data_IF_441042960970
#
_entry.id   IF_441042960970
#
_cell.length_a   1.000
_cell.length_b   1.000
_cell.length_c   1.000
_cell.angle_alpha   90.00
_cell.angle_beta   90.00
_cell.angle_gamma   90.00
#
_symmetry.space_group_name_H-M   'P 1'
#
loop_
_entity.id
_entity.type
_entity.pdbx_description
1 polymer ?
#
# COMPACT_ATOMS: atom_id res chain seq x y z
N UNK A 1 14.95 1.85 22.47
CA UNK A 1 13.75 2.04 21.93
C UNK A 1 13.28 1.78 20.51
N UNK A 2 12.15 1.36 20.61
CA UNK A 2 11.80 0.77 19.33
C UNK A 2 10.73 1.91 18.07
N UNK A 3 11.86 1.55 16.94
CA UNK A 3 11.23 3.10 15.65
C UNK A 3 9.62 2.43 15.90
N UNK A 4 8.34 3.05 15.55
CA UNK A 4 7.62 2.43 15.27
C UNK A 4 7.29 3.07 13.46
N UNK A 5 6.23 1.75 12.69
CA UNK A 5 6.48 1.81 11.09
C UNK A 5 4.90 1.69 11.25
N UNK A 6 4.52 2.91 10.84
CA UNK A 6 2.61 2.58 10.93
C UNK A 6 2.11 2.43 9.49
N UNK A 7 3.30 2.52 8.34
CA UNK A 7 3.27 1.78 6.86
C UNK A 7 3.15 -0.27 7.24
N UNK A 8 4.19 -0.33 8.01
CA UNK A 8 4.30 -1.53 8.20
C UNK A 8 3.33 -2.15 8.69
N UNK A 9 2.61 -1.40 9.77
CA UNK A 9 1.09 -1.73 10.75
C UNK A 9 0.38 -1.88 9.62
N UNK A 10 -0.20 -1.22 8.65
CA UNK A 10 -1.03 -1.10 7.71
C UNK A 10 -1.35 -2.52 6.76
N UNK A 11 0.26 -2.60 6.22
CA UNK A 11 0.50 -3.48 5.70
C UNK A 11 0.07 -5.03 6.35
N UNK A 12 0.37 -5.05 7.94
CA UNK A 12 0.33 -6.29 8.27
C UNK A 12 -0.78 -6.11 9.04
N UNK A 13 -2.06 -5.57 8.94
CA UNK A 13 -3.25 -5.85 9.12
C UNK A 13 -4.17 -5.88 8.00
N UNK A 14 -3.73 -5.43 6.89
CA UNK A 14 -4.55 -5.52 5.74
C UNK A 14 -4.02 -7.48 5.37
N UNK A 15 -2.66 -7.75 5.49
CA UNK A 15 -2.09 -9.19 5.18
C UNK A 15 -2.93 -10.35 6.37
N UNK A 16 -3.05 -9.78 7.42
CA UNK A 16 -3.83 -10.65 8.38
C UNK A 16 -5.37 -10.79 8.12
N UNK A 17 -5.64 -9.73 7.93
CA UNK A 17 -7.15 -9.62 7.09
C UNK A 17 -7.47 -10.14 6.11
N UNK A 18 -7.02 -10.81 4.90
CA UNK A 18 -7.04 -11.10 3.83
C UNK A 18 -6.23 -12.31 4.11
N UNK A 19 -5.72 -13.00 5.08
CA UNK A 19 -5.38 -14.51 5.14
C UNK A 19 -6.52 -14.96 5.96
N UNK A 20 -7.29 -14.30 6.89
CA UNK A 20 -8.47 -15.19 7.02
C UNK A 20 -9.82 -14.77 6.58
N UNK A 21 -9.34 -14.20 5.38
CA UNK A 21 -10.69 -13.74 4.78
C UNK A 21 -11.97 -12.78 5.39
N UNK A 22 -11.39 -11.99 6.27
CA UNK A 22 -12.26 -10.83 6.78
C UNK A 22 -12.84 -9.62 5.50
N UNK A 23 -13.94 -9.70 5.37
CA UNK A 23 -14.85 -8.58 4.13
C UNK A 23 -14.19 -6.85 4.27
N UNK A 24 -13.53 -6.33 5.66
CA UNK A 24 -13.22 -4.99 6.06
C UNK A 24 -11.91 -5.22 6.96
N UNK A 25 -10.95 -4.39 7.19
CA UNK A 25 -9.73 -4.06 8.14
C UNK A 25 -9.94 -2.49 8.87
N UNK A 26 -9.87 -2.31 10.27
CA UNK A 26 -9.79 -1.30 10.57
C UNK A 26 -8.53 -0.02 10.71
N UNK A 27 -7.88 0.88 10.25
CA UNK A 27 -6.42 0.86 10.17
C UNK A 27 -6.51 2.17 10.78
N UNK A 28 -6.11 2.91 11.90
CA UNK A 28 -5.69 4.59 12.18
C UNK A 28 -5.19 5.06 11.05
N UNK A 29 -6.43 6.23 11.00
CA UNK A 29 -5.44 7.06 9.52
C UNK A 29 -4.53 7.58 9.63
N UNK A 30 -4.38 7.90 8.23
CA UNK A 30 -3.26 9.31 8.17
C UNK A 30 -3.42 9.38 6.30
N UNK A 31 -2.73 10.73 5.83
CA UNK A 31 -2.67 11.42 4.79
C UNK A 31 -1.93 10.01 4.04
N UNK A 32 -1.04 9.94 4.53
CA UNK A 32 -0.29 8.61 3.45
C UNK A 32 -0.82 7.34 3.34
N UNK A 33 -1.40 6.93 4.38
CA UNK A 33 -2.01 5.54 4.52
C UNK A 33 -3.84 5.59 3.91
N UNK A 34 -3.98 6.93 3.49
CA UNK A 34 -5.40 6.83 2.61
C UNK A 34 -4.65 7.07 0.89
N UNK A 35 -3.81 7.81 0.60
CA UNK A 35 -3.21 7.92 -0.76
C UNK A 35 -2.44 6.04 -0.96
N UNK A 36 -2.25 5.02 -0.20
CA UNK A 36 -1.78 4.25 -0.29
C UNK A 36 -3.14 3.67 -0.68
N UNK A 37 -4.13 3.54 0.17
CA UNK A 37 -5.55 2.74 -0.07
C UNK A 37 -6.31 3.54 -1.05
N UNK A 38 -5.68 4.46 -1.36
CA UNK A 38 -6.66 5.00 -2.96
C UNK A 38 -5.70 4.16 -4.07
N UNK A 39 -4.27 3.88 -4.33
CA UNK A 39 -4.09 3.42 -5.26
C UNK A 39 -4.17 2.21 -5.42
N UNK A 40 -4.20 1.29 -4.23
CA UNK A 40 -4.90 -0.49 -3.74
C UNK A 40 -6.15 -0.37 -4.23
N UNK A 41 -6.89 0.82 -4.51
CA UNK A 41 -8.04 0.28 -5.00
C UNK A 41 -8.00 0.40 -6.55
N UNK A 42 -7.39 1.41 -7.09
CA UNK A 42 -6.94 2.08 -8.56
C UNK A 42 -6.62 0.62 -9.25
N UNK A 43 -5.30 -0.02 -8.19
CA UNK A 43 -4.78 -1.31 -9.13
C UNK A 43 -5.51 -2.16 -8.94
N UNK A 44 -6.40 -2.33 -8.59
CA UNK A 44 -7.50 -3.13 -8.45
C UNK A 44 -7.53 -4.46 -6.81
N UNK A 45 -6.55 -4.58 -6.02
CA UNK A 45 -6.19 -4.82 -4.64
C UNK A 45 -7.66 -5.23 -4.41
N UNK A 46 -7.72 -3.78 -3.74
CA UNK A 46 -8.97 -4.13 -2.91
C UNK A 46 -10.52 -3.34 -3.42
N UNK A 47 -11.23 -3.81 -2.79
CA UNK A 47 -12.82 -3.33 -3.18
C UNK A 47 -12.63 -1.57 -3.16
N UNK A 48 -12.72 -1.06 -1.36
CA UNK A 48 -13.00 0.41 -1.72
C UNK A 48 -12.07 0.49 -0.49
N UNK A 49 -12.24 1.89 0.23
CA UNK A 49 -12.10 2.52 1.42
C UNK A 49 -12.98 3.45 1.65
N UNK A 50 -12.77 3.45 3.08
CA UNK A 50 -13.61 4.70 3.80
C UNK A 50 -13.10 5.11 4.73
N UNK A 51 -13.32 7.12 4.99
CA UNK A 51 -12.35 7.72 6.36
C UNK A 51 -13.49 7.78 7.28
N UNK A 52 -13.70 7.27 8.12
CA UNK A 52 -14.88 7.26 9.61
C UNK A 52 -13.45 8.44 10.40
N UNK A 53 -14.42 9.30 10.83
CA UNK A 53 -14.38 10.32 11.67
C UNK A 53 -14.30 9.49 13.21
N UNK A 54 -13.34 9.60 13.84
CA UNK A 54 -13.22 9.36 15.06
C UNK A 54 -12.80 10.80 16.68
N UNK A 55 -12.32 10.49 17.53
CA UNK A 55 -11.92 11.81 18.48
C UNK A 55 -10.25 11.93 17.88
N UNK A 56 -10.26 11.05 17.56
CA UNK A 56 -8.64 11.11 17.26
C UNK A 56 -8.16 11.69 15.81
N UNK A 57 -7.32 10.68 15.07
CA UNK A 57 -6.85 11.07 13.66
C UNK A 57 -7.92 10.15 12.82
N UNK A 58 -9.49 9.38 13.49
CA UNK A 58 -9.93 8.77 12.60
C UNK A 58 -9.83 7.57 12.01
N UNK A 59 -10.23 6.85 11.61
CA UNK A 59 -10.11 5.53 10.84
C UNK A 59 -10.31 5.35 9.85
N UNK A 60 -9.41 4.72 8.88
CA UNK A 60 -9.34 4.05 7.58
C UNK A 60 -9.83 3.16 7.56
N UNK A 61 -10.93 2.50 6.96
CA UNK A 61 -12.14 1.25 7.00
C UNK A 61 -11.41 0.53 5.72
N UNK A 62 -10.74 -0.34 5.25
CA UNK A 62 -10.61 -0.84 4.06
C UNK A 62 -11.13 -2.35 3.65
N UNK A 63 -12.42 -2.42 2.23
CA UNK A 63 -12.64 -3.49 1.88
C UNK A 63 -11.68 -4.46 1.50
N UNK A 64 -11.69 -5.44 1.56
CA UNK A 64 -11.00 -6.45 0.75
C UNK A 64 -11.21 -7.46 -0.30
N UNK A 65 -10.86 -7.76 -1.12
CA UNK A 65 -11.39 -7.81 -2.21
C UNK A 65 -11.01 -9.58 -2.41
N UNK A 66 -11.92 -10.21 -3.07
CA UNK A 66 -11.96 -11.81 -3.25
C UNK A 66 -12.65 -11.60 -4.60
N UNK A 67 -12.04 -13.32 -5.52
CA UNK A 67 -12.80 -13.56 -6.60
C UNK A 67 -13.80 -14.07 -5.78
N UNK A 68 -15.06 -14.53 -7.36
CA UNK A 68 -16.75 -15.37 -6.60
C UNK A 68 -16.15 -16.49 -6.23
N UNK A 69 -15.05 -17.35 -6.77
CA UNK A 69 -14.49 -18.65 -5.80
C UNK A 69 -14.41 -18.17 -4.80
N UNK A 70 -13.77 -17.22 -4.30
CA UNK A 70 -13.57 -16.97 -2.58
C UNK A 70 -11.64 -17.09 -2.71
N UNK A 71 -11.21 -16.87 -3.60
CA UNK A 71 -9.56 -16.41 -4.02
C UNK A 71 -9.34 -15.23 -3.40
N UNK A 72 -8.09 -15.02 -2.84
CA UNK A 72 -7.66 -13.83 -2.84
C UNK A 72 -7.18 -13.08 -4.43
N UNK A 73 -7.09 -11.72 -4.28
CA UNK A 73 -6.58 -10.79 -5.58
C UNK A 73 -5.71 -10.49 -4.81
N UNK A 74 -5.48 -10.21 -3.50
CA UNK A 74 -4.13 -9.31 -2.33
C UNK A 74 -3.47 -11.10 -2.50
N UNK A 75 -2.61 -11.12 -3.03
CA UNK A 75 -1.64 -12.44 -2.83
C UNK A 75 -0.51 -11.56 -1.74
N UNK A 76 -0.06 -10.72 -2.09
CA UNK A 76 1.13 -10.81 -0.61
C UNK A 76 1.49 -9.03 -0.97
N UNK A 77 2.22 -8.68 0.31
CA UNK A 77 2.34 -7.00 0.65
C UNK A 77 3.43 -7.46 1.29
N UNK A 78 4.57 -6.48 0.78
CA UNK A 78 5.76 -6.12 1.27
C UNK A 78 6.63 -4.85 1.57
N UNK A 79 7.03 -4.61 3.14
CA UNK A 79 7.26 -3.10 3.19
C UNK A 79 8.87 -3.25 3.20
N UNK A 80 9.22 -2.09 1.82
CA UNK A 80 10.51 -1.71 1.79
C UNK A 80 11.27 -0.88 2.69
N UNK A 81 11.29 0.61 2.06
CA UNK A 81 11.64 1.57 3.16
C UNK A 81 10.90 1.67 4.43
N UNK A 82 11.92 1.14 5.26
CA UNK A 82 11.60 1.69 6.66
C UNK A 82 12.38 2.69 7.69
N UNK A 83 11.52 3.33 8.75
CA UNK A 83 12.02 4.14 9.20
C UNK A 83 13.82 4.00 9.99
N UNK A 84 14.27 2.93 9.78
CA UNK A 84 15.27 2.49 10.18
C UNK A 84 16.18 2.24 9.24
N UNK A 85 15.91 2.15 7.80
CA UNK A 85 16.40 1.51 6.46
C UNK A 85 15.51 2.22 5.45
N UNK A 86 15.89 3.69 4.89
CA UNK A 86 15.32 4.36 3.60
C UNK A 86 15.60 4.02 2.20
N UNK A 87 14.75 3.14 1.91
CA UNK A 87 15.19 2.95 0.18
C UNK A 87 14.92 3.72 -0.71
N UNK A 88 15.65 4.19 -1.67
CA UNK A 88 15.07 5.53 -2.55
C UNK A 88 15.87 4.84 -4.28
N UNK A 89 15.24 5.39 -5.30
CA UNK A 89 15.70 4.84 -6.16
C UNK A 89 15.82 6.25 -7.16
N UNK A 90 16.36 6.18 -8.70
CA UNK A 90 16.41 7.04 -9.71
C UNK A 90 15.61 6.66 -10.37
N UNK A 91 14.95 7.85 -10.86
CA UNK A 91 13.33 7.53 -12.30
C UNK A 91 14.09 6.44 -12.94
N UNK A 92 15.44 5.72 -13.61
CA UNK A 92 16.00 4.50 -14.17
C UNK A 92 15.83 3.26 -13.78
N UNK A 93 15.64 3.45 -12.35
CA UNK A 93 16.01 2.19 -11.34
C UNK A 93 14.98 1.88 -10.43
N UNK A 94 13.83 2.06 -11.19
CA UNK A 94 12.48 2.00 -10.11
C UNK A 94 12.15 0.53 -10.59
N UNK A 95 12.02 -0.07 -9.41
CA UNK A 95 12.12 -1.91 -9.38
C UNK A 95 10.90 -1.84 -10.23
N UNK A 96 10.85 -3.64 -10.41
CA UNK A 96 9.26 -3.88 -11.20
C UNK A 96 9.27 -5.43 -10.35
N UNK A 97 7.85 -5.18 -9.49
CA UNK A 97 7.45 -6.26 -9.20
C UNK A 97 6.84 -7.69 -9.85
N UNK A 98 7.70 -8.74 -9.71
CA UNK A 98 6.83 -9.57 -10.49
C UNK A 98 7.04 -9.26 -11.95
N UNK A 99 7.71 -8.68 -12.55
CA UNK A 99 8.02 -8.44 -13.94
C UNK A 99 6.75 -7.84 -14.67
N UNK A 100 6.50 -6.83 -13.54
CA UNK A 100 5.52 -6.26 -13.96
C UNK A 100 4.01 -6.31 -13.58
N UNK A 101 4.01 -7.44 -13.27
CA UNK A 101 2.59 -8.46 -12.76
C UNK A 101 2.20 -7.42 -11.21
N UNK A 102 3.16 -7.59 -10.54
CA UNK A 102 2.76 -6.74 -8.94
C UNK A 102 2.87 -5.22 -9.42
N UNK A 103 3.17 -4.27 -8.38
CA UNK A 103 3.37 -2.85 -7.87
C UNK A 103 4.19 -2.29 -7.22
N UNK A 104 4.75 -1.57 -7.56
CA UNK A 104 6.44 -1.31 -6.42
C UNK A 104 5.09 0.22 -6.32
N UNK A 105 5.05 0.63 -4.91
CA UNK A 105 4.34 1.84 -4.54
C UNK A 105 5.60 3.10 -4.29
N UNK A 106 6.03 3.79 -5.31
CA UNK A 106 6.89 4.91 -4.77
C UNK A 106 6.26 6.45 -4.34
N UNK A 107 7.30 6.46 -2.97
CA UNK A 107 6.40 8.05 -2.70
C UNK A 107 7.62 8.90 -3.67
N UNK A 108 6.85 10.17 -4.24
CA UNK A 108 7.60 10.45 -4.83
C UNK A 108 7.25 12.06 -4.31
N UNK A 109 7.62 13.36 -5.09
CA UNK A 109 7.78 15.00 -4.73
C UNK A 109 5.98 15.01 -5.41
N UNK A 110 5.85 14.02 -6.14
CA UNK A 110 4.48 14.82 -6.67
C UNK A 110 3.42 13.01 -6.22
N UNK A 111 4.09 12.70 -5.17
CA UNK A 111 2.86 12.34 -4.35
C UNK A 111 3.02 10.59 -4.23
N UNK A 112 1.64 9.71 -3.79
CA UNK A 112 2.25 7.99 -3.83
C UNK A 112 1.63 7.99 -5.40
N UNK A 113 2.55 6.93 -5.82
CA UNK A 113 2.05 6.49 -7.18
C UNK A 113 2.09 4.96 -7.07
N UNK A 114 2.08 4.56 -8.89
CA UNK A 114 2.54 2.79 -9.15
C UNK A 114 3.82 3.57 -9.55
N UNK A 115 4.43 2.31 -9.16
CA UNK A 115 5.79 2.40 -10.25
C UNK A 115 6.05 2.76 -11.52
N UNK A 116 4.38 2.16 -12.28
CA UNK A 116 4.41 2.71 -13.59
C UNK A 116 4.09 3.94 -14.06
N UNK A 117 3.09 4.63 -13.00
CA UNK A 117 3.28 6.07 -13.44
C UNK A 117 4.32 6.87 -12.78
N UNK A 118 5.00 6.29 -12.12
CA UNK A 118 6.60 7.17 -12.00
C UNK A 118 7.64 7.11 -13.24
N UNK A 119 7.74 6.11 -13.58
CA UNK A 119 8.17 6.00 -14.81
C UNK A 119 7.92 6.66 -16.22
N UNK A 120 6.49 6.45 -16.21
CA UNK A 120 5.52 7.69 -17.28
C UNK A 120 6.32 8.89 -17.06
N UNK A 121 6.23 9.40 -15.89
CA UNK A 121 6.59 10.96 -15.56
C UNK A 121 7.86 11.11 -15.43
N UNK A 122 8.81 9.86 -15.38
CA UNK A 122 10.39 9.70 -15.52
C UNK A 122 10.72 10.89 -13.65
N UNK A 123 9.89 10.19 -12.72
CA UNK A 123 10.75 10.30 -11.22
C UNK A 123 11.02 9.28 -10.30
N UNK A 124 11.60 9.29 -9.76
CA UNK A 124 11.99 8.44 -8.59
C UNK A 124 11.66 8.89 -7.61
N UNK A 125 11.76 7.98 -6.18
CA UNK A 125 11.50 8.48 -4.82
C UNK A 125 11.65 7.26 -4.07
N UNK A 126 11.03 7.34 -2.87
CA UNK A 126 11.20 6.39 -1.89
C UNK A 126 10.11 5.27 -2.18
N UNK A 127 10.83 3.77 -2.00
CA UNK A 127 10.07 2.71 -2.29
C UNK A 127 9.39 2.23 -1.05
N UNK A 128 7.88 2.59 -1.11
CA UNK A 128 7.29 2.19 0.28
C UNK A 128 7.21 1.00 0.40
N UNK A 129 6.66 0.05 -1.01
CA UNK A 129 6.62 -1.59 -0.49
C UNK A 129 6.11 -2.00 -1.65
N UNK A 130 6.24 -3.18 -2.06
CA UNK A 130 5.48 -4.06 -2.79
C UNK A 130 4.17 -4.53 -2.72
N UNK A 131 3.44 -4.90 -3.80
CA UNK A 131 2.06 -5.54 -3.99
C UNK A 131 1.74 -6.34 -4.79
N UNK A 132 1.67 -7.36 -5.05
CA UNK A 132 1.01 -7.94 -5.99
C UNK A 132 -0.24 -9.33 -5.61
#
# INVERSE_FOLDING_TARGET
MSMTDPIADMLTRIRNANQAFHHKVDIPASRMKEEIAALLKAEGYISDYTFIEDRLQGILRIYLKYTPGRERVLMGLKRVSTPSRRVYVKRDAIPRVLRGLGVAIPSTSQGIMSDKEARRRGIGGEVVSYVW
#
